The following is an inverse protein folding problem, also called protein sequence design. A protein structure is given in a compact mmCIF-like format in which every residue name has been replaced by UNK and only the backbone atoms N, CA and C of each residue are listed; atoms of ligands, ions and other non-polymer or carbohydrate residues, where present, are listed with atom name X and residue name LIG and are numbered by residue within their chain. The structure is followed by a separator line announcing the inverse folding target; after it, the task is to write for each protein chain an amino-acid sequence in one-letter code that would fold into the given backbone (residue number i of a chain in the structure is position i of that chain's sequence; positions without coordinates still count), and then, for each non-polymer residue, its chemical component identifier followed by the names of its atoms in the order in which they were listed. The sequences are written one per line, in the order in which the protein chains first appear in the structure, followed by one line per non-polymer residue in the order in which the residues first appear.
data_IF_933100962479
#
_entry.id   IF_933100962479
#
_cell.length_a   1.000
_cell.length_b   1.000
_cell.length_c   1.000
_cell.angle_alpha   90.00
_cell.angle_beta   90.00
_cell.angle_gamma   90.00
#
_symmetry.space_group_name_H-M   'P 1'
#
loop_
_entity.id
_entity.type
_entity.pdbx_description
1 polymer ?
#
# COMPACT_ATOMS: atom_id res chain seq x y z
N UNK A 1 -1.55 15.08 5.69
CA UNK A 1 0.11 13.84 5.00
C UNK A 1 -0.35 12.38 5.53
N UNK A 2 0.39 11.98 4.84
CA UNK A 2 -0.02 10.24 4.62
C UNK A 2 1.32 9.73 5.41
N UNK A 3 1.15 8.81 6.17
CA UNK A 3 2.86 8.16 6.61
C UNK A 3 2.60 6.49 5.79
N UNK A 4 3.85 6.08 5.26
CA UNK A 4 3.70 4.81 4.34
C UNK A 4 5.17 4.75 5.42
N UNK A 5 4.45 3.40 5.73
CA UNK A 5 5.07 1.59 6.68
C UNK A 5 5.56 0.77 5.49
N UNK A 6 7.01 0.80 4.50
CA UNK A 6 7.20 0.37 3.71
C UNK A 6 8.70 -0.29 3.85
N UNK A 7 8.87 -1.16 2.71
CA UNK A 7 10.57 -1.84 2.99
C UNK A 7 10.74 -1.47 1.29
N UNK A 8 11.99 -2.24 0.69
CA UNK A 8 12.62 -1.48 -0.43
C UNK A 8 11.60 -3.00 -1.40
N UNK A 9 11.02 -3.55 -1.75
CA UNK A 9 10.17 -4.35 -2.16
C UNK A 9 9.17 -4.13 -2.94
N UNK A 10 8.16 -4.76 -4.12
CA UNK A 10 7.92 -4.59 -4.73
C UNK A 10 6.09 -4.02 -4.50
N UNK A 11 5.64 -4.59 -2.92
CA UNK A 11 4.26 -4.45 -3.30
C UNK A 11 4.98 -2.64 -2.14
N UNK A 12 5.47 -2.52 -1.62
CA UNK A 12 6.37 -0.70 -1.20
C UNK A 12 6.05 -0.37 -2.12
N UNK A 13 7.01 -0.45 -3.40
CA UNK A 13 7.00 0.22 -4.18
C UNK A 13 6.35 1.22 -5.07
N UNK A 14 5.11 0.23 -4.78
CA UNK A 14 3.82 0.30 -5.85
C UNK A 14 3.07 1.68 -5.20
N UNK A 15 2.90 1.31 -3.79
CA UNK A 15 2.47 2.99 -2.68
C UNK A 15 3.49 3.87 -2.70
N UNK A 16 4.30 3.67 -2.78
CA UNK A 16 5.42 4.76 -3.14
C UNK A 16 5.18 5.44 -4.67
N UNK A 17 5.40 4.78 -5.45
CA UNK A 17 4.47 5.06 -7.10
C UNK A 17 3.42 6.08 -7.35
N UNK A 18 2.74 5.74 -6.54
CA UNK A 18 1.80 6.07 -6.36
C UNK A 18 1.16 7.45 -5.97
N UNK A 19 1.95 7.66 -4.74
CA UNK A 19 1.91 8.69 -3.99
C UNK A 19 2.88 9.67 -4.73
N UNK A 20 4.02 9.50 -5.45
CA UNK A 20 4.43 10.31 -6.13
C UNK A 20 3.68 10.78 -7.34
N UNK A 21 2.73 9.54 -8.12
CA UNK A 21 2.11 10.06 -9.23
C UNK A 21 0.54 10.88 -8.73
N UNK A 22 0.73 10.55 -7.79
CA UNK A 22 -0.86 11.60 -7.05
C UNK A 22 -0.05 13.00 -6.36
N UNK A 23 1.22 13.27 -6.17
CA UNK A 23 1.88 14.34 -5.96
C UNK A 23 1.61 14.63 -5.01
N UNK A 24 1.32 13.73 -3.95
CA UNK A 24 1.04 14.16 -2.00
C UNK A 24 2.17 14.10 -1.70
N UNK A 25 2.42 14.97 -0.43
CA UNK A 25 2.93 15.01 0.83
C UNK A 25 3.07 13.84 1.35
N UNK A 26 4.30 12.87 1.63
CA UNK A 26 4.13 11.91 2.79
C UNK A 26 5.34 11.52 2.99
N UNK A 27 5.54 10.63 4.39
CA UNK A 27 6.66 10.38 4.91
C UNK A 27 7.17 8.79 4.71
N UNK A 28 8.18 8.50 4.41
CA UNK A 28 8.34 6.89 4.41
C UNK A 28 9.00 6.54 5.64
N UNK A 29 8.27 5.44 6.17
CA UNK A 29 9.07 4.83 7.42
C UNK A 29 9.60 3.57 6.86
N UNK A 30 10.26 3.28 6.85
CA UNK A 30 11.22 2.16 6.75
C UNK A 30 11.27 0.77 7.40
N UNK A 31 10.70 -0.40 7.59
CA UNK A 31 10.51 -1.66 8.22
C UNK A 31 11.79 -2.32 7.86
N UNK A 32 12.68 -2.64 8.70
CA UNK A 32 14.00 -3.80 8.39
C UNK A 32 13.07 -4.99 8.54
N UNK A 33 13.13 -5.62 7.41
CA UNK A 33 12.22 -7.26 7.21
C UNK A 33 13.70 -8.09 7.91
N UNK A 34 14.77 -7.57 7.57
CA UNK A 34 15.73 -8.86 8.13
C UNK A 34 15.94 -8.67 9.14
N UNK A 35 15.87 -7.61 10.11
CA UNK A 35 15.87 -7.51 11.32
C UNK A 35 14.46 -7.68 12.20
N UNK A 36 13.10 -8.45 11.50
CA UNK A 36 12.19 -8.54 11.61
C UNK A 36 11.05 -7.23 12.54
N UNK A 37 11.87 -6.05 11.97
CA UNK A 37 10.97 -5.33 12.78
C UNK A 37 9.35 -5.24 12.53
N UNK A 38 9.01 -5.46 11.29
CA UNK A 38 7.57 -6.16 10.89
C UNK A 38 6.80 -7.02 12.42
N UNK A 39 7.53 -7.08 13.09
CA UNK A 39 7.21 -8.02 14.42
C UNK A 39 6.65 -7.35 15.38
N UNK A 40 7.56 -6.20 15.36
CA UNK A 40 7.55 -5.42 16.54
C UNK A 40 5.95 -4.55 17.10
N UNK A 41 5.73 -4.59 18.51
CA UNK A 41 4.25 -4.55 19.08
C UNK A 41 3.32 -3.57 18.46
N UNK A 42 4.45 -2.07 18.14
CA UNK A 42 4.02 -1.38 17.75
C UNK A 42 3.53 -0.97 16.26
N UNK A 43 4.67 -1.94 15.53
CA UNK A 43 3.89 -2.32 13.79
C UNK A 43 2.41 -3.33 13.88
N UNK A 44 3.07 -4.12 15.04
CA UNK A 44 1.76 -5.48 14.91
C UNK A 44 0.14 -4.66 15.06
N UNK A 45 0.36 -3.65 15.72
CA UNK A 45 -0.95 -3.21 16.17
C UNK A 45 -1.40 -1.99 14.78
N UNK A 46 -0.71 -1.36 14.07
CA UNK A 46 -1.12 -0.94 12.45
C UNK A 46 -1.03 -2.18 11.66
N UNK A 47 -0.70 -3.74 11.41
CA UNK A 47 -0.71 -4.10 10.72
C UNK A 47 -0.86 -5.60 10.97
N UNK A 48 -2.23 -6.25 10.97
CA UNK A 48 -2.42 -7.27 11.46
C UNK A 48 -1.73 -8.56 11.57
N UNK A 49 -1.58 -8.47 9.94
CA UNK A 49 -0.52 -9.39 9.13
C UNK A 49 0.72 -9.48 9.10
N UNK A 50 1.40 -8.17 9.77
CA UNK A 50 2.89 -8.12 10.43
C UNK A 50 3.58 -8.29 9.25
N UNK A 51 3.22 -7.41 7.78
CA UNK A 51 3.23 -7.59 6.69
C UNK A 51 3.56 -5.57 6.22
N UNK A 52 4.46 -5.20 5.07
CA UNK A 52 4.35 -3.92 5.30
C UNK A 52 3.60 -3.97 3.48
N UNK A 53 2.99 -2.94 2.57
CA UNK A 53 2.93 -1.63 3.55
C UNK A 53 1.88 -1.69 4.39
N UNK A 54 1.50 -0.75 4.53
CA UNK A 54 0.75 -0.04 5.63
C UNK A 54 0.57 1.50 5.60
N UNK A 55 -0.51 2.15 5.40
CA UNK A 55 -0.17 3.80 5.31
C UNK A 55 -1.10 4.00 6.88
N UNK A 56 -1.04 5.28 7.32
CA UNK A 56 -1.67 6.43 8.13
C UNK A 56 -1.79 7.61 7.70
N UNK A 57 -3.21 7.63 7.50
CA UNK A 57 -3.74 8.71 6.69
C UNK A 57 -3.82 10.00 8.07
N UNK A 58 -3.02 10.70 8.17
CA UNK A 58 -2.34 11.82 9.11
C UNK A 58 -4.19 12.78 9.67
N UNK A 59 -4.87 12.59 8.56
CA UNK A 59 -5.82 13.91 7.96
C UNK A 59 -7.12 13.58 8.75
N UNK A 60 -7.32 12.08 8.97
CA UNK A 60 -8.27 11.62 9.67
C UNK A 60 -8.59 10.47 10.70
N UNK A 61 -7.15 9.76 10.66
CA UNK A 61 -6.08 9.17 11.71
C UNK A 61 -6.75 7.63 11.05
N UNK A 62 -7.04 7.17 9.44
CA UNK A 62 -7.58 6.17 9.13
C UNK A 62 -5.92 5.61 9.40
N UNK A 63 -6.32 4.25 9.32
CA UNK A 63 -4.82 3.01 8.85
C UNK A 63 -5.43 1.88 8.24
N UNK A 64 -4.85 2.09 6.89
CA UNK A 64 -5.18 1.05 6.12
C UNK A 64 -3.75 -0.13 5.71
N UNK A 65 -3.92 -1.12 5.99
CA UNK A 65 -3.20 -2.63 5.35
C UNK A 65 -3.66 -3.06 3.75
N UNK A 66 -2.99 -4.17 3.15
CA UNK A 66 -3.23 -4.48 2.34
C UNK A 66 -2.58 -3.42 0.82
N UNK A 67 -1.79 -3.88 0.52
CA UNK A 67 -1.57 -2.89 -0.93
C UNK A 67 -2.50 -2.63 -2.01
N UNK A 68 -3.38 -3.78 -2.51
CA UNK A 68 -4.53 -3.29 -3.13
C UNK A 68 -5.64 -2.65 -2.55
N UNK A 69 -6.20 -2.60 -1.30
CA UNK A 69 -6.76 -1.52 -0.61
C UNK A 69 -6.25 -0.23 -0.48
N UNK A 70 -4.78 -0.16 -0.09
CA UNK A 70 -4.32 1.12 -0.19
C UNK A 70 -4.02 1.86 -1.72
N UNK A 71 -3.79 0.97 -2.72
CA UNK A 71 -3.86 1.90 -3.85
C UNK A 71 -5.21 2.51 -4.23
N UNK A 72 -6.47 1.85 -3.81
CA UNK A 72 -7.93 2.13 -3.90
C UNK A 72 -7.90 3.20 -2.71
N UNK A 73 -7.69 3.60 -2.01
CA UNK A 73 -8.14 4.41 -1.05
C UNK A 73 -7.40 5.30 -1.26
N UNK A 74 -6.03 5.56 -1.91
CA UNK A 74 -5.49 6.69 -1.64
C UNK A 74 -6.59 7.44 -3.46
N UNK A 75 -6.59 6.53 -4.38
CA UNK A 75 -7.45 6.73 -5.85
C UNK A 75 -8.50 7.23 -5.22
N UNK A 76 -9.28 6.92 -4.33
CA UNK A 76 -10.37 7.40 -4.62
C UNK A 76 -10.46 8.73 -3.47
N UNK A 77 -9.43 8.94 -2.35
CA UNK A 77 -9.45 10.09 -1.75
C UNK A 77 -8.85 11.05 -2.64
N UNK A 78 -8.37 11.29 -4.06
CA UNK A 78 -7.58 12.17 -4.54
C UNK A 78 -7.77 12.17 -5.41
N UNK A 79 -8.80 11.44 -6.22
CA UNK A 79 -10.07 11.47 -6.88
C UNK A 79 -9.03 11.28 -8.00
N UNK A 80 -8.38 10.32 -8.42
CA UNK A 80 -7.01 10.41 -10.03
C UNK A 80 -7.21 8.52 -9.95
N UNK A 81 -6.97 8.09 -11.08
CA UNK A 81 -6.86 6.69 -11.74
C UNK A 81 -7.78 5.73 -11.25
N UNK A 82 -9.03 6.35 -10.85
CA UNK A 82 -10.01 5.24 -10.66
C UNK A 82 -11.41 6.20 -11.06
N UNK A 83 -11.43 5.94 -12.47
CA UNK A 83 -12.93 6.92 -13.04
C UNK A 83 -13.95 6.15 -12.90
N UNK A 84 -15.15 6.76 -12.79
CA UNK A 84 -16.19 6.51 -12.54
C UNK A 84 -16.74 5.73 -13.60
N UNK A 85 -16.40 5.51 -14.91
CA UNK A 85 -17.27 4.85 -15.79
C UNK A 85 -16.59 3.65 -16.08
N UNK A 86 -15.59 3.49 -15.96
CA UNK A 86 -14.45 2.50 -15.51
C UNK A 86 -13.94 1.82 -14.62
N UNK A 87 -14.95 2.02 -13.28
CA UNK A 87 -14.34 1.80 -12.15
C UNK A 87 -14.21 0.10 -11.82
N UNK A 88 -15.25 -0.51 -12.42
CA UNK A 88 -15.01 -1.95 -12.49
C UNK A 88 -13.82 -3.07 -13.17
N UNK A 89 -13.78 -1.99 -14.51
CA UNK A 89 -12.47 -2.33 -14.82
C UNK A 89 -10.94 -2.53 -14.69
N UNK A 90 -10.86 -0.79 -13.66
CA UNK A 90 -9.95 -0.58 -12.95
C UNK A 90 -9.62 -1.91 -11.88
N UNK A 91 -10.54 -2.32 -11.21
CA UNK A 91 -11.14 -2.94 -10.05
C UNK A 91 -10.30 -4.38 -10.42
N UNK A 92 -10.82 -5.00 -11.45
CA UNK A 92 -10.52 -6.63 -12.17
C UNK A 92 -9.03 -6.23 -12.41
N UNK A 93 -8.29 -5.32 -12.68
CA UNK A 93 -6.90 -5.48 -13.18
C UNK A 93 -6.59 -5.33 -11.11
N UNK A 94 -6.92 -4.53 -10.92
CA UNK A 94 -6.22 -4.79 -9.13
C UNK A 94 -6.25 -5.90 -8.71
N UNK A 95 -7.17 -6.31 -8.55
CA UNK A 95 -7.34 -7.69 -8.01
C UNK A 95 -6.61 -8.69 -8.27
N UNK A 96 -6.65 -8.94 -10.14
CA UNK A 96 -5.64 -9.48 -10.73
C UNK A 96 -4.02 -9.48 -10.33
N UNK A 97 -4.14 -8.31 -10.43
CA UNK A 97 -2.60 -8.13 -9.77
C UNK A 97 -2.20 -8.52 -8.37
N UNK A 98 -3.00 -8.34 -7.78
CA UNK A 98 -2.61 -8.67 -6.04
C UNK A 98 -2.79 -10.15 -5.82
N UNK A 99 -3.97 -10.73 -6.54
CA UNK A 99 -4.53 -12.64 -6.40
C UNK A 99 -3.30 -12.96 -6.84
N UNK A 100 -2.94 -12.63 -7.93
CA UNK A 100 -2.02 -13.72 -9.22
C UNK A 100 -0.82 -13.19 -9.75
N UNK A 101 -0.66 -12.02 -10.09
CA UNK A 101 0.44 -11.17 -10.50
C UNK A 101 1.85 -11.20 -9.58
N UNK A 102 1.57 -10.54 -8.31
CA UNK A 102 2.28 -9.79 -7.53
C UNK A 102 2.58 -11.82 -6.60
N UNK A 103 1.77 -12.54 -6.06
CA UNK A 103 1.98 -13.31 -5.82
C UNK A 103 2.84 -14.45 -6.92
N UNK A 104 2.85 -14.78 -7.89
CA UNK A 104 3.47 -15.19 -8.73
C UNK A 104 4.79 -15.33 -8.66
N UNK A 105 4.54 -13.48 -8.87
CA UNK A 105 6.43 -12.39 -9.25
C UNK A 105 7.04 -12.96 -8.03
N UNK A 106 6.38 -13.42 -6.86
CA UNK A 106 7.01 -13.11 -5.42
C UNK A 106 7.87 -14.49 -5.46
N UNK A 107 6.22 -15.28 -5.63
CA UNK A 107 7.57 -17.31 -5.97
C UNK A 107 8.67 -17.22 -6.44
N UNK A 108 8.67 -16.31 -7.82
CA UNK A 108 9.74 -16.68 -8.58
C UNK A 108 11.06 -15.83 -7.62
N UNK A 109 11.13 -15.26 -6.47
CA UNK A 109 12.37 -14.90 -6.10
C UNK A 109 12.74 -15.50 -4.71
#
# INVERSE_FOLDING_TARGET
MIKLYTAPTPNGRKISILLEELNVKYKSIIINLDKKEQFNRKFSNISPTNKIPVIEDCDNKKIVFESGAILIYLAQKYKKFLPKNNYWQVMQWVIFQVAYVGPMLGQAH
#
